data_IF_721193687725
#
_entry.id   IF_721193687725
#
_cell.length_a   1.000
_cell.length_b   1.000
_cell.length_c   1.000
_cell.angle_alpha   90.00
_cell.angle_beta   90.00
_cell.angle_gamma   90.00
#
_symmetry.space_group_name_H-M   'P 1'
#
loop_
_entity.id
_entity.type
_entity.pdbx_description
1 polymer ?
#
# COMPACT_ATOMS: atom_id res chain seq x y z
N UNK A 1 -7.55 -11.46 -12.82
CA UNK A 1 -8.50 -11.08 -12.62
C UNK A 1 -8.21 -9.72 -11.86
N UNK A 2 -8.51 -8.55 -12.51
CA UNK A 2 -7.67 -7.53 -11.96
C UNK A 2 -6.90 -7.00 -10.66
N UNK A 3 -6.14 -7.11 -10.50
CA UNK A 3 -5.12 -6.35 -8.92
C UNK A 3 -4.34 -5.43 -9.23
N UNK A 4 -3.76 -5.73 -7.91
CA UNK A 4 -2.49 -4.12 -7.56
C UNK A 4 -1.14 -5.32 -7.42
N UNK A 5 -0.33 -5.34 -8.29
CA UNK A 5 1.24 -5.91 -7.37
C UNK A 5 1.76 -5.02 -7.34
N UNK A 6 2.21 -4.91 -6.08
CA UNK A 6 2.96 -4.80 -4.83
C UNK A 6 4.65 -5.36 -4.79
N UNK A 7 5.70 -4.44 -5.36
CA UNK A 7 7.32 -4.84 -5.25
C UNK A 7 7.80 -4.13 -4.26
N UNK A 8 8.40 -5.26 -3.19
CA UNK A 8 9.25 -4.34 -2.19
C UNK A 8 10.60 -4.17 -2.61
N UNK A 9 11.24 -2.76 -2.94
CA UNK A 9 12.23 -2.76 -2.50
C UNK A 9 13.13 -2.09 -1.34
N UNK A 10 14.30 -2.68 -1.21
CA UNK A 10 15.54 -2.31 0.22
C UNK A 10 16.37 -1.88 0.01
N UNK A 11 17.71 -1.02 0.49
CA UNK A 11 18.45 -0.26 0.55
C UNK A 11 19.46 -1.29 0.51
N UNK A 12 20.85 -1.15 0.31
CA UNK A 12 21.81 -1.86 0.29
C UNK A 12 22.46 -1.80 0.79
N UNK A 13 23.77 -2.48 1.82
CA UNK A 13 24.60 -1.66 2.71
C UNK A 13 26.33 -1.91 1.41
N UNK A 14 27.11 -1.30 1.92
CA UNK A 14 28.22 -0.61 0.96
C UNK A 14 29.06 -2.01 1.06
N UNK A 15 29.17 -3.27 2.08
CA UNK A 15 29.80 -4.12 2.69
C UNK A 15 29.24 -5.84 1.25
N UNK A 16 27.87 -5.38 0.94
CA UNK A 16 27.15 -6.41 0.21
C UNK A 16 27.54 -5.85 -1.38
N UNK A 17 28.24 -7.13 -2.27
CA UNK A 17 28.52 -7.31 -3.18
C UNK A 17 27.30 -8.12 -4.01
N UNK A 18 27.06 -8.11 -5.62
CA UNK A 18 26.23 -8.61 -6.19
C UNK A 18 24.72 -7.82 -6.29
N UNK A 19 24.51 -7.08 -5.46
CA UNK A 19 23.09 -6.23 -5.70
C UNK A 19 23.24 -4.79 -7.27
N UNK A 20 22.50 -5.14 -7.46
CA UNK A 20 22.38 -3.97 -8.61
C UNK A 20 22.98 -2.35 -8.25
N UNK A 21 23.74 -1.90 -9.21
CA UNK A 21 24.68 -1.08 -9.13
C UNK A 21 23.25 0.48 -8.74
N UNK A 22 22.30 0.32 -9.29
CA UNK A 22 20.77 1.41 -9.27
C UNK A 22 20.19 1.43 -7.21
N UNK A 23 20.82 0.41 -6.84
CA UNK A 23 20.32 0.56 -5.61
C UNK A 23 21.43 1.48 -4.70
N UNK A 24 21.01 2.23 -4.17
CA UNK A 24 21.38 3.20 -3.45
C UNK A 24 22.36 2.66 -2.04
N UNK A 25 23.80 2.63 -1.45
CA UNK A 25 24.68 2.10 -0.92
C UNK A 25 24.26 3.11 0.60
N UNK A 26 24.49 2.43 1.66
CA UNK A 26 24.06 2.67 3.07
C UNK A 26 25.43 2.11 3.52
N UNK A 27 25.63 3.28 5.06
CA UNK A 27 26.51 2.63 5.81
C UNK A 27 25.99 1.54 6.94
N UNK A 28 26.26 0.93 7.84
CA UNK A 28 25.69 0.10 8.48
C UNK A 28 24.39 0.80 9.75
N UNK A 29 23.39 0.09 9.00
CA UNK A 29 22.55 0.76 10.28
C UNK A 29 22.10 0.14 11.69
N UNK A 30 22.26 0.91 12.33
CA UNK A 30 21.76 0.54 13.82
C UNK A 30 20.70 -0.26 14.12
N UNK A 31 20.09 -1.44 14.77
CA UNK A 31 19.16 -1.93 15.31
C UNK A 31 17.90 -1.47 15.82
N UNK A 32 17.61 0.03 16.11
CA UNK A 32 16.45 0.35 15.91
C UNK A 32 16.26 1.19 14.80
N UNK A 33 17.08 1.63 13.71
CA UNK A 33 16.78 1.83 12.41
C UNK A 33 16.60 0.28 11.57
N UNK A 34 16.92 -0.54 11.75
CA UNK A 34 16.74 -1.68 11.25
C UNK A 34 15.03 -2.18 11.23
N UNK A 35 14.80 -1.77 12.91
CA UNK A 35 12.84 -2.36 13.13
C UNK A 35 12.40 -1.15 13.27
N UNK A 36 12.81 0.20 12.34
CA UNK A 36 11.95 0.98 12.03
C UNK A 36 11.63 0.48 10.76
N UNK A 37 12.10 -0.03 9.87
CA UNK A 37 12.24 -0.22 8.71
C UNK A 37 10.98 -1.47 8.34
N UNK A 38 11.67 -2.61 9.30
CA UNK A 38 10.68 -3.98 9.76
C UNK A 38 9.25 -3.03 10.25
N UNK A 39 8.68 -2.07 10.94
CA UNK A 39 7.60 -1.37 11.54
C UNK A 39 6.96 -0.60 10.11
N UNK A 40 7.79 0.49 9.74
CA UNK A 40 6.93 0.71 8.70
C UNK A 40 6.63 -0.38 7.25
N UNK A 41 7.37 -1.31 7.22
CA UNK A 41 6.57 -2.44 6.25
C UNK A 41 5.52 -2.97 6.62
N UNK A 42 5.65 -3.14 8.49
CA UNK A 42 4.39 -3.86 8.94
C UNK A 42 3.34 -3.12 8.86
N UNK A 43 2.92 -1.33 9.15
CA UNK A 43 2.16 -0.78 8.93
C UNK A 43 1.44 -0.52 7.46
N UNK A 44 2.45 -0.36 6.77
CA UNK A 44 1.70 -0.74 5.00
C UNK A 44 1.14 -2.21 4.81
N UNK A 45 1.61 -3.44 5.48
CA UNK A 45 0.60 -4.59 5.49
C UNK A 45 -0.36 -4.12 5.88
N UNK A 46 -0.85 -3.88 7.14
CA UNK A 46 -1.80 -3.81 8.28
C UNK A 46 -2.84 -2.43 7.58
N UNK A 47 -2.46 -1.45 6.56
CA UNK A 47 -3.61 -0.53 5.76
C UNK A 47 -3.98 -1.46 4.70
N UNK A 48 -2.99 -2.66 3.88
CA UNK A 48 -3.37 -2.74 2.39
C UNK A 48 -4.07 -4.14 2.33
N UNK A 49 -4.18 -4.89 4.01
CA UNK A 49 -4.74 -6.29 4.48
C UNK A 49 -6.05 -6.52 3.69
N UNK A 50 -6.79 -5.16 3.65
CA UNK A 50 -8.28 -5.83 2.96
C UNK A 50 -8.49 -5.45 1.08
N UNK A 51 -6.90 -4.84 1.36
CA UNK A 51 -7.33 -4.50 -0.73
C UNK A 51 -6.71 -5.47 -1.49
N UNK A 52 -7.14 -5.86 -2.73
CA UNK A 52 -7.30 -6.71 -3.75
C UNK A 52 -5.39 -6.45 -4.42
N UNK A 53 -4.62 -7.49 -3.64
CA UNK A 53 -3.04 -6.98 -4.15
C UNK A 53 -2.21 -8.44 -4.07
N UNK A 54 -0.95 -8.74 -4.94
CA UNK A 54 -0.48 -9.59 -4.54
C UNK A 54 0.87 -8.74 -4.28
N UNK A 55 1.79 -9.26 -3.01
CA UNK A 55 3.27 -9.06 -2.31
C UNK A 55 4.21 -9.28 -2.99
N UNK A 56 4.94 -8.69 -3.74
CA UNK A 56 6.21 -9.99 -4.16
C UNK A 56 7.55 -8.96 -3.41
N UNK A 57 8.42 -9.96 -2.83
CA UNK A 57 9.81 -9.40 -2.44
C UNK A 57 11.03 -10.27 -3.03
N UNK A 58 12.18 -9.62 -3.17
CA UNK A 58 13.49 -10.39 -3.54
C UNK A 58 13.66 -10.93 -2.15
N UNK A 59 13.93 -11.92 -1.82
CA UNK A 59 14.55 -12.92 -1.23
C UNK A 59 16.00 -12.77 -0.93
N UNK A 60 16.97 -12.43 -1.64
CA UNK A 60 18.26 -12.28 -1.92
C UNK A 60 18.29 -10.62 -1.67
N UNK A 61 17.87 -9.27 -2.03
CA UNK A 61 17.46 -8.13 -1.66
C UNK A 61 17.10 -8.13 -0.17
N UNK A 62 16.06 -9.07 0.52
CA UNK A 62 15.63 -8.94 1.82
C UNK A 62 17.38 -9.53 2.46
N UNK A 63 17.90 -10.63 1.82
CA UNK A 63 19.35 -10.83 3.05
C UNK A 63 20.45 -9.85 3.21
N UNK A 64 20.67 -9.51 1.51
CA UNK A 64 21.22 -8.56 1.55
C UNK A 64 21.35 -7.61 2.76
N UNK A 65 19.99 -6.88 2.85
CA UNK A 65 19.29 -6.01 4.49
C UNK A 65 19.35 -6.09 5.39
N UNK A 66 19.67 -7.26 5.88
CA UNK A 66 19.71 -8.38 7.14
C UNK A 66 21.30 -8.65 7.39
N UNK A 67 21.96 -8.41 6.08
CA UNK A 67 23.58 -8.39 6.51
C UNK A 67 23.66 -8.00 7.37
N UNK A 68 24.13 -6.62 8.32
CA UNK A 68 24.68 -6.52 9.51
C UNK A 68 23.96 -7.54 10.96
N UNK A 69 22.84 -8.19 10.57
CA UNK A 69 22.30 -8.38 11.79
C UNK A 69 23.20 -10.22 12.40
N UNK A 70 23.46 -10.18 11.15
CA UNK A 70 24.53 -11.32 11.35
C UNK A 70 25.19 -11.29 12.76
N UNK A 71 25.99 -10.03 12.96
CA UNK A 71 26.91 -9.66 13.79
C UNK A 71 26.26 -9.05 15.01
N UNK A 72 24.88 -8.75 14.88
CA UNK A 72 24.29 -8.26 16.53
C UNK A 72 24.29 -8.84 17.38
N UNK A 73 24.08 -8.15 18.67
CA UNK A 73 23.46 -8.95 19.86
C UNK A 73 22.33 -10.00 19.60
N UNK A 74 21.89 -11.12 20.09
CA UNK A 74 20.97 -11.59 19.86
C UNK A 74 19.80 -11.25 20.73
N UNK A 75 18.35 -10.28 20.10
CA UNK A 75 17.30 -10.17 20.90
C UNK A 75 16.51 -10.57 20.69
N UNK A 76 15.38 -10.99 21.46
CA UNK A 76 13.80 -11.90 21.46
C UNK A 76 13.06 -10.77 21.66
N UNK A 77 11.69 -11.09 20.67
CA UNK A 77 12.42 -11.87 19.04
C UNK A 77 13.34 -11.14 17.97
N UNK A 78 14.06 -12.22 17.69
CA UNK A 78 15.70 -11.55 16.40
C UNK A 78 15.16 -10.80 15.50
N UNK A 79 15.96 -9.68 15.35
CA UNK A 79 15.72 -8.86 14.20
C UNK A 79 15.03 -9.74 12.84
N UNK A 80 15.96 -10.80 12.33
CA UNK A 80 15.27 -12.12 11.24
C UNK A 80 14.02 -12.19 11.81
N UNK A 81 13.57 -12.62 12.35
CA UNK A 81 12.08 -13.19 12.85
C UNK A 81 11.01 -12.65 12.52
N UNK A 82 11.78 -10.77 13.18
CA UNK A 82 10.24 -9.42 12.73
C UNK A 82 10.07 -9.64 11.55
N UNK A 83 11.85 -9.76 10.60
CA UNK A 83 11.74 -9.08 9.38
C UNK A 83 10.80 -10.25 8.73
N UNK A 84 11.13 -11.67 9.24
CA UNK A 84 9.99 -12.93 8.39
C UNK A 84 8.98 -12.41 8.30
N UNK A 85 8.22 -12.40 9.39
CA UNK A 85 7.05 -12.23 9.82
C UNK A 85 6.72 -11.37 8.92
N UNK A 86 6.91 -9.91 8.54
CA UNK A 86 6.61 -8.72 7.96
C UNK A 86 6.66 -9.48 6.63
N UNK A 87 7.56 -10.19 6.16
CA UNK A 87 7.69 -10.61 4.79
C UNK A 87 6.49 -11.34 4.74
N UNK A 88 6.08 -12.43 5.09
CA UNK A 88 5.32 -13.43 5.12
C UNK A 88 3.69 -12.63 5.04
N UNK A 89 3.39 -11.34 6.04
CA UNK A 89 2.52 -10.70 5.76
C UNK A 89 2.42 -9.98 4.32
N UNK A 90 3.76 -9.71 3.48
CA UNK A 90 3.82 -8.38 2.67
C UNK A 90 3.19 -9.62 1.43
N UNK A 91 3.56 -10.51 1.19
CA UNK A 91 3.76 -11.37 -0.13
C UNK A 91 4.37 -12.51 -0.13
N UNK A 92 4.75 -12.95 -1.62
CA UNK A 92 5.39 -13.93 -2.00
C UNK A 92 7.44 -13.80 -2.06
N UNK A 93 8.27 -14.43 -2.44
CA UNK A 93 9.30 -14.44 -2.78
C UNK A 93 9.26 -14.70 -4.51
N UNK A 94 9.62 -13.70 -5.01
CA UNK A 94 8.49 -13.68 -6.28
C UNK A 94 10.25 -14.84 -7.42
N UNK A 95 11.33 -14.83 -6.30
CA UNK A 95 12.62 -16.15 -7.04
C UNK A 95 11.94 -17.41 -7.13
N UNK A 96 10.85 -17.50 -6.32
CA UNK A 96 10.07 -18.93 -6.27
C UNK A 96 9.06 -18.98 -7.54
N UNK A 97 9.06 -17.77 -7.92
CA UNK A 97 7.85 -17.85 -9.37
C UNK A 97 8.19 -17.01 -10.17
N UNK A 98 9.79 -16.87 -10.50
CA UNK A 98 10.10 -16.30 -10.90
C UNK A 98 9.32 -15.77 -12.61
N UNK A 99 8.62 -14.80 -13.60
CA UNK A 99 8.76 -14.32 -14.55
C UNK A 99 9.80 -13.80 -15.65
N UNK A 100 10.59 -13.10 -14.94
CA UNK A 100 11.57 -13.32 -15.81
C UNK A 100 12.20 -14.27 -16.58
N UNK A 101 12.53 -13.98 -17.92
CA UNK A 101 13.30 -15.27 -18.92
C UNK A 101 14.40 -15.20 -18.86
N UNK A 102 15.88 -15.73 -19.04
CA UNK A 102 16.88 -15.74 -19.50
C UNK A 102 17.16 -15.14 -20.62
N UNK A 103 16.08 -15.10 -21.87
CA UNK A 103 16.31 -14.81 -23.17
C UNK A 103 15.92 -13.08 -23.21
N UNK A 104 15.72 -12.71 -22.17
CA UNK A 104 15.37 -10.95 -22.29
C UNK A 104 16.53 -10.22 -21.46
N UNK A 105 16.84 -8.92 -22.31
CA UNK A 105 17.45 -8.11 -22.07
C UNK A 105 17.05 -7.00 -21.03
N UNK A 106 17.50 -6.35 -19.85
CA UNK A 106 16.86 -5.56 -19.08
C UNK A 106 18.21 -4.38 -18.71
N UNK A 107 17.55 -3.08 -18.85
CA UNK A 107 18.47 -1.71 -18.37
C UNK A 107 17.84 -0.88 -17.75
N UNK A 108 18.54 -0.43 -16.97
CA UNK A 108 18.08 0.85 -15.84
C UNK A 108 19.14 1.96 -15.95
N UNK A 109 18.83 3.04 -16.65
CA UNK A 109 19.79 3.96 -16.55
C UNK A 109 20.67 4.01 -17.59
N UNK A 110 20.97 2.89 -18.32
CA UNK A 110 21.90 2.70 -19.43
C UNK A 110 22.52 1.79 -18.61
N UNK A 111 22.56 1.03 -17.91
CA UNK A 111 23.43 -0.50 -17.06
C UNK A 111 22.42 -1.21 -17.16
N UNK A 112 23.52 -1.84 -17.49
CA UNK A 112 22.65 -3.70 -17.76
C UNK A 112 22.18 -4.03 -16.11
N UNK A 113 20.51 -4.29 -16.09
CA UNK A 113 20.48 -5.42 -15.00
C UNK A 113 20.00 -6.55 -14.83
N UNK A 114 19.57 -7.58 -14.08
CA UNK A 114 19.46 -8.98 -14.45
C UNK A 114 19.15 -9.51 -13.12
N UNK A 115 18.20 -10.27 -12.69
CA UNK A 115 17.72 -11.50 -11.97
C UNK A 115 17.40 -10.43 -10.69
N UNK A 116 16.84 -9.16 -10.84
CA UNK A 116 16.12 -8.08 -9.74
C UNK A 116 15.18 -7.83 -9.87
N UNK A 117 14.39 -6.93 -9.03
CA UNK A 117 12.70 -6.61 -8.84
C UNK A 117 12.36 -5.67 -9.96
N UNK A 118 13.51 -4.58 -10.22
CA UNK A 118 12.94 -4.24 -11.35
C UNK A 118 12.63 -4.97 -12.81
N UNK A 119 13.75 -5.95 -13.07
CA UNK A 119 13.19 -6.90 -14.21
C UNK A 119 12.26 -8.08 -14.06
N UNK A 120 12.06 -7.87 -12.47
CA UNK A 120 10.97 -9.01 -12.25
C UNK A 120 9.49 -8.02 -12.95
N UNK A 121 9.61 -6.95 -12.07
CA UNK A 121 8.05 -6.35 -12.17
C UNK A 121 7.98 -5.69 -13.68
N UNK A 122 9.20 -5.39 -14.32
CA UNK A 122 8.79 -5.02 -15.78
C UNK A 122 8.47 -6.28 -16.91
N UNK A 123 9.37 -7.49 -16.64
CA UNK A 123 8.66 -8.56 -17.17
C UNK A 123 7.24 -8.85 -17.08
N UNK A 124 6.59 -8.88 -15.58
CA UNK A 124 5.41 -9.28 -15.69
C UNK A 124 4.38 -8.07 -15.59
N UNK A 125 4.28 -6.85 -15.48
CA UNK A 125 4.27 -5.44 -16.30
C UNK A 125 4.08 -5.69 -17.83
N UNK A 126 4.70 -6.65 -18.28
CA UNK A 126 5.07 -6.14 -20.12
C UNK A 126 4.44 -7.55 -20.26
N UNK A 127 3.93 -8.64 -19.56
CA UNK A 127 3.17 -9.78 -20.24
C UNK A 127 1.45 -9.72 -19.77
N UNK A 128 1.20 -8.70 -18.90
CA UNK A 128 -0.08 -8.65 -18.00
C UNK A 128 -1.38 -8.45 -19.03
N UNK A 129 -2.42 -8.79 -19.53
CA UNK A 129 -3.17 -8.92 -19.94
C UNK A 129 -4.71 -8.81 -19.04
N UNK A 130 -4.57 -8.89 -17.98
CA UNK A 130 -5.87 -8.55 -17.33
C UNK A 130 -6.19 -7.20 -16.52
N UNK A 131 -5.63 -6.32 -17.02
CA UNK A 131 -6.09 -4.96 -16.63
C UNK A 131 -5.58 -4.42 -14.97
N UNK A 132 -4.58 -5.19 -14.82
CA UNK A 132 -3.75 -5.34 -13.38
C UNK A 132 -2.51 -3.91 -12.99
N UNK A 133 -2.35 -3.83 -12.09
CA UNK A 133 -1.47 -1.94 -11.89
C UNK A 133 -0.53 -2.37 -10.91
N UNK A 134 0.97 -2.53 -11.29
CA UNK A 134 2.26 -2.40 -10.62
C UNK A 134 2.59 -1.16 -9.94
N UNK A 135 3.35 -1.79 -8.74
CA UNK A 135 3.65 -0.23 -7.44
C UNK A 135 5.00 -1.02 -7.42
N UNK A 136 5.99 -0.42 -7.05
CA UNK A 136 7.17 -0.25 -6.79
C UNK A 136 7.58 0.39 -5.15
N UNK A 137 7.69 -0.02 -4.03
CA UNK A 137 7.32 -0.06 -2.75
C UNK A 137 8.83 0.26 -2.27
N UNK A 138 9.46 1.88 -2.27
CA UNK A 138 11.27 2.05 -2.23
C UNK A 138 11.14 2.14 -0.96
N UNK A 139 11.56 1.57 -0.10
CA UNK A 139 12.18 1.62 1.26
C UNK A 139 13.55 2.18 0.90
N UNK A 140 13.32 3.33 0.19
CA UNK A 140 14.82 4.14 0.43
C UNK A 140 15.82 3.66 -0.22
N UNK A 141 15.57 2.54 -1.04
CA UNK A 141 16.84 1.91 -2.19
C UNK A 141 17.10 3.18 -3.33
N UNK A 142 16.58 3.86 -3.37
CA UNK A 142 17.19 5.22 -3.94
C UNK A 142 16.05 6.46 -3.38
N UNK A 143 16.12 7.79 -4.40
CA UNK A 143 15.70 9.03 -3.32
C UNK A 143 14.02 9.02 -3.47
N UNK A 144 13.19 9.44 -2.25
CA UNK A 144 11.83 9.32 -2.29
C UNK A 144 11.01 10.28 -3.24
N UNK A 145 12.29 11.08 -4.13
CA UNK A 145 11.13 12.22 -5.20
C UNK A 145 11.17 11.69 -6.23
N UNK A 146 11.60 10.00 -6.36
CA UNK A 146 11.53 9.28 -7.73
C UNK A 146 10.35 8.94 -7.78
N UNK A 147 9.67 9.35 -8.81
CA UNK A 147 7.96 8.97 -8.59
C UNK A 147 7.37 7.85 -10.24
N UNK A 148 8.85 7.72 -10.60
CA UNK A 148 9.04 6.22 -11.68
C UNK A 148 10.45 6.14 -12.21
N UNK A 149 10.18 5.11 -12.62
CA UNK A 149 11.78 4.59 -13.06
C UNK A 149 11.34 4.06 -14.40
N UNK A 150 12.67 4.40 -15.04
CA UNK A 150 12.41 3.60 -16.88
C UNK A 150 13.25 2.56 -16.47
N UNK A 151 12.67 1.17 -17.16
CA UNK A 151 13.08 -0.09 -17.06
C UNK A 151 12.94 -0.13 -18.88
N UNK A 152 14.50 -0.53 -19.41
CA UNK A 152 13.65 -1.00 -20.95
C UNK A 152 14.64 -2.92 -20.67
N UNK A 153 13.07 -2.93 -21.35
CA UNK A 153 13.03 -4.48 -22.08
C UNK A 153 13.27 -4.65 -23.34
N UNK A 154 14.38 -5.04 -23.44
CA UNK A 154 15.31 -5.23 -24.99
C UNK A 154 15.18 -4.10 -25.26
N UNK A 155 14.17 -3.57 -26.37
CA UNK A 155 13.91 -2.72 -26.84
C UNK A 155 12.95 -1.32 -26.57
N UNK A 156 11.97 -2.01 -25.90
CA UNK A 156 11.07 -1.35 -25.36
C UNK A 156 10.85 -0.89 -24.11
N UNK A 157 10.87 0.51 -23.30
CA UNK A 157 10.88 1.29 -22.46
C UNK A 157 9.44 1.08 -21.69
N UNK A 158 9.67 0.61 -20.24
CA UNK A 158 8.57 0.24 -19.63
C UNK A 158 8.87 1.39 -18.12
N UNK A 159 8.03 2.54 -18.11
CA UNK A 159 7.38 3.03 -16.95
C UNK A 159 7.12 2.67 -15.63
N UNK A 160 7.98 2.27 -14.51
CA UNK A 160 8.05 1.51 -13.35
C UNK A 160 7.20 2.81 -12.44
N UNK A 161 6.02 2.70 -11.55
CA UNK A 161 5.71 3.76 -10.91
C UNK A 161 5.97 3.46 -9.62
N UNK A 162 6.87 4.54 -8.79
CA UNK A 162 7.52 4.37 -7.69
C UNK A 162 6.33 5.16 -6.84
N UNK A 163 6.58 4.34 -5.55
CA UNK A 163 6.16 5.45 -3.84
C UNK A 163 6.88 5.01 -3.16
N UNK A 164 7.47 5.94 -1.95
CA UNK A 164 8.15 6.08 -0.74
C UNK A 164 7.26 4.99 0.11
N UNK A 165 8.46 3.58 0.74
CA UNK A 165 7.75 2.96 1.48
C UNK A 165 7.03 3.12 2.99
N UNK A 166 5.95 4.53 3.21
CA UNK A 166 5.25 4.87 3.59
C UNK A 166 3.62 4.29 3.63
N UNK A 167 2.94 4.06 4.35
CA UNK A 167 1.59 4.16 4.39
C UNK A 167 1.03 4.98 3.58
N UNK A 168 1.03 6.45 3.74
CA UNK A 168 0.61 7.42 3.03
C UNK A 168 0.86 7.19 1.76
N UNK A 169 1.90 7.12 1.01
CA UNK A 169 2.61 7.26 -0.04
C UNK A 169 1.75 6.03 -0.60
N UNK A 170 1.37 4.69 0.10
CA UNK A 170 1.17 3.92 -0.64
C UNK A 170 -0.44 3.92 -0.77
N UNK A 171 -1.13 4.54 0.08
CA UNK A 171 -2.67 5.27 0.10
C UNK A 171 -2.86 5.77 -1.16
N UNK A 172 -2.75 6.87 -0.95
CA UNK A 172 -2.20 7.97 -2.11
C UNK A 172 -2.31 7.61 -3.64
N UNK A 173 -1.25 5.97 -4.04
CA UNK A 173 -1.47 5.70 -4.96
C UNK A 173 -2.89 4.60 -5.42
N UNK A 174 -3.14 4.07 -3.96
CA UNK A 174 -4.81 3.24 -4.11
C UNK A 174 -5.68 4.34 -4.26
N UNK A 175 -5.78 5.50 -4.46
CA UNK A 175 -6.84 6.35 -4.75
C UNK A 175 -7.11 6.47 -6.19
N UNK A 176 -6.21 5.83 -6.82
CA UNK A 176 -6.68 5.99 -8.20
C UNK A 176 -6.32 4.86 -9.14
N UNK A 177 -5.51 3.49 -8.34
CA UNK A 177 -5.08 2.41 -8.69
C UNK A 177 -5.57 1.33 -8.48
N UNK A 178 -6.59 1.31 -7.64
CA UNK A 178 -7.55 0.38 -6.73
C UNK A 178 -8.53 -0.16 -7.60
N UNK A 179 -8.50 -2.11 -7.44
CA UNK A 179 -8.46 -2.49 -8.32
C UNK A 179 -9.76 -3.36 -7.53
N UNK A 180 -11.05 -3.50 -7.59
CA UNK A 180 -11.82 -2.86 -8.48
C UNK A 180 -11.86 -1.01 -7.51
N UNK A 181 -12.21 -0.23 -8.48
CA UNK A 181 -12.22 1.21 -8.12
C UNK A 181 -13.38 1.15 -6.71
N UNK A 182 -13.33 2.06 -6.02
CA UNK A 182 -14.71 1.95 -4.82
C UNK A 182 -15.56 3.15 -5.43
N UNK A 183 -16.74 2.72 -5.29
CA UNK A 183 -18.06 3.59 -6.00
C UNK A 183 -18.87 3.73 -4.75
N UNK A 184 -18.88 5.40 -4.89
CA UNK A 184 -19.89 6.00 -3.92
C UNK A 184 -21.40 6.09 -4.56
N UNK A 185 -22.43 5.58 -4.08
CA UNK A 185 -24.03 5.65 -3.74
C UNK A 185 -24.09 6.49 -2.68
N UNK A 186 -25.41 7.50 -3.12
CA UNK A 186 -25.62 8.33 -2.35
C UNK A 186 -27.73 7.93 -1.93
N UNK A 187 -27.57 7.41 -0.85
CA UNK A 187 -28.14 6.77 -0.13
C UNK A 187 -29.44 8.44 0.16
N UNK A 188 -30.59 8.41 -0.18
CA UNK A 188 -32.08 9.18 -0.11
C UNK A 188 -32.28 9.51 1.66
N UNK A 189 -31.98 8.30 2.25
CA UNK A 189 -32.44 7.70 3.42
C UNK A 189 -31.00 9.12 4.66
N UNK A 190 -30.28 9.10 4.14
CA UNK A 190 -28.69 9.70 4.98
C UNK A 190 -28.82 10.99 4.27
N UNK A 191 -29.48 11.43 3.17
CA UNK A 191 -29.54 12.52 2.32
C UNK A 191 -28.06 12.84 1.98
N UNK A 192 -28.01 14.53 2.05
CA UNK A 192 -26.58 14.80 1.68
C UNK A 192 -26.39 16.47 2.53
N UNK A 193 -25.08 17.29 2.18
CA UNK A 193 -25.09 18.56 2.78
C UNK A 193 -25.65 19.09 4.32
N UNK A 194 -25.83 18.27 5.62
CA UNK A 194 -26.30 18.07 6.34
C UNK A 194 -28.35 17.91 6.63
N UNK A 195 -28.37 17.72 4.67
CA UNK A 195 -30.16 17.84 5.26
C UNK A 195 -30.15 16.17 4.77
N UNK A 196 -31.22 15.39 5.69
CA UNK A 196 -31.38 14.21 5.80
C UNK A 196 -32.90 14.06 6.53
N UNK A 197 -33.07 12.81 6.46
CA UNK A 197 -34.60 11.77 7.20
C UNK A 197 -35.58 12.21 6.25
N UNK A 198 -35.44 11.04 5.75
CA UNK A 198 -36.29 10.81 4.55
C UNK A 198 -38.23 10.13 5.27
N UNK A 199 -38.61 10.92 5.13
CA UNK A 199 -39.96 10.98 5.67
C UNK A 199 -40.65 9.48 6.17
N UNK A 200 -40.04 8.52 5.31
CA UNK A 200 -40.54 7.11 6.03
C UNK A 200 -39.66 6.85 7.10
N UNK A 201 -38.79 7.44 7.49
CA UNK A 201 -37.94 7.17 8.58
C UNK A 201 -38.84 7.12 10.16
N UNK A 202 -40.02 7.55 10.09
CA UNK A 202 -41.15 6.97 11.16
C UNK A 202 -40.62 8.00 12.75
N UNK A 203 -40.01 9.29 12.36
CA UNK A 203 -38.89 9.68 13.41
C UNK A 203 -38.15 9.06 14.35
N UNK A 204 -37.56 8.09 13.52
CA UNK A 204 -36.22 7.56 13.91
C UNK A 204 -34.97 8.26 13.85
N UNK A 205 -34.41 8.27 14.44
CA UNK A 205 -32.74 9.55 14.51
C UNK A 205 -32.27 8.66 13.05
N UNK A 206 -32.09 9.26 12.51
CA UNK A 206 -30.97 9.01 11.48
C UNK A 206 -29.82 9.64 11.18
N UNK A 207 -28.25 8.60 10.96
CA UNK A 207 -27.61 9.39 11.06
C UNK A 207 -27.54 9.86 9.29
N UNK A 208 -26.48 11.69 9.06
CA UNK A 208 -27.07 12.20 8.44
C UNK A 208 -25.50 12.28 7.17
N UNK A 209 -25.32 12.47 5.94
CA UNK A 209 -24.21 12.95 5.50
C UNK A 209 -24.22 14.31 5.45
N UNK A 210 -22.69 14.66 6.43
CA UNK A 210 -22.93 16.32 6.40
C UNK A 210 -22.22 17.02 5.19
N UNK A 211 -21.25 15.86 4.42
CA UNK A 211 -20.81 16.54 3.33
C UNK A 211 -21.66 16.24 1.80
N UNK A 212 -21.14 16.92 0.71
CA UNK A 212 -21.97 16.66 -0.54
C UNK A 212 -21.41 14.99 -1.22
N UNK A 213 -21.76 14.36 -1.81
CA UNK A 213 -21.56 13.13 -2.47
C UNK A 213 -20.37 13.49 -3.63
N UNK A 214 -19.95 13.93 -3.61
CA UNK A 214 -18.53 14.04 -4.43
C UNK A 214 -17.69 14.18 -3.32
N UNK A 215 -17.98 15.10 -2.14
CA UNK A 215 -16.63 14.69 -0.45
C UNK A 215 -16.81 13.43 -0.29
N UNK A 216 -17.50 12.85 0.01
CA UNK A 216 -18.26 11.54 0.14
C UNK A 216 -17.51 10.56 -0.36
N UNK A 217 -17.29 10.67 -1.89
CA UNK A 217 -16.93 9.54 -3.47
C UNK A 217 -15.15 10.16 -2.92
N UNK A 218 -14.60 11.24 -2.87
CA UNK A 218 -13.70 11.52 -2.24
C UNK A 218 -12.82 10.83 -0.86
N UNK A 219 -13.66 11.06 -0.21
CA UNK A 219 -13.31 10.26 1.06
C UNK A 219 -13.25 8.95 1.46
N UNK A 220 -14.18 8.41 0.33
CA UNK A 220 -14.65 6.89 0.37
C UNK A 220 -12.97 6.00 -0.36
N UNK A 221 -12.37 6.81 -0.91
CA UNK A 221 -11.02 6.46 -1.89
C UNK A 221 -9.71 6.27 -0.84
N UNK A 222 -10.23 7.12 0.42
CA UNK A 222 -8.66 7.10 1.34
C UNK A 222 -9.66 6.56 2.66
N UNK A 223 -10.84 5.98 2.77
CA UNK A 223 -11.20 5.16 3.45
C UNK A 223 -10.66 4.00 3.98
N UNK A 224 -10.65 3.54 4.88
CA UNK A 224 -9.96 1.88 5.89
C UNK A 224 -10.97 1.49 6.83
N UNK A 225 -10.60 0.61 6.91
CA UNK A 225 -11.20 -0.81 7.71
C UNK A 225 -10.82 -1.85 7.53
N UNK A 226 -11.46 -2.73 9.06
CA UNK A 226 -10.88 -4.07 9.24
C UNK A 226 -11.36 -5.15 8.56
N UNK A 227 -12.33 -4.79 7.84
CA UNK A 227 -12.27 -5.41 6.71
C UNK A 227 -13.49 -4.48 5.82
N UNK A 228 -13.51 -4.99 3.94
CA UNK A 228 -14.40 -3.91 3.02
C UNK A 228 -16.20 -4.10 3.42
N UNK A 229 -16.55 -4.80 4.24
CA UNK A 229 -18.04 -4.73 4.44
C UNK A 229 -18.36 -2.79 5.01
N UNK A 230 -17.17 -2.43 6.41
CA UNK A 230 -16.88 -1.78 6.36
C UNK A 230 -15.95 -0.72 6.98
N UNK A 231 -15.86 0.56 6.40
CA UNK A 231 -15.06 1.32 5.64
C UNK A 231 -14.99 2.55 6.89
N UNK A 232 -14.04 3.60 7.30
CA UNK A 232 -14.01 4.87 7.83
C UNK A 232 -13.07 5.57 7.56
N UNK A 233 -13.27 7.10 7.84
CA UNK A 233 -12.59 7.80 6.83
C UNK A 233 -13.16 8.95 8.08
N UNK A 234 -11.88 9.90 8.33
CA UNK A 234 -12.22 11.28 9.47
C UNK A 234 -12.40 12.19 8.33
N UNK A 235 -13.32 13.09 8.56
CA UNK A 235 -13.71 14.53 7.78
C UNK A 235 -13.15 15.46 8.72
N UNK A 236 -12.26 16.57 8.19
CA UNK A 236 -11.53 17.34 9.05
C UNK A 236 -12.55 18.59 8.84
N UNK A 237 -13.55 18.83 8.08
CA UNK A 237 -14.28 19.69 8.06
C UNK A 237 -15.40 20.28 8.75
N UNK A 238 -15.84 18.62 8.93
CA UNK A 238 -16.94 18.61 9.67
C UNK A 238 -16.51 18.17 11.27
N UNK A 239 -15.72 17.78 11.09
CA UNK A 239 -14.83 16.93 12.71
C UNK A 239 -15.54 15.66 13.19
N UNK A 240 -15.80 15.17 11.92
CA UNK A 240 -15.92 13.69 12.53
C UNK A 240 -15.55 12.85 12.00
N UNK A 241 -16.30 11.30 12.16
CA UNK A 241 -16.24 9.89 11.38
C UNK A 241 -16.97 10.02 10.42
N UNK A 242 -16.65 9.66 9.10
CA UNK A 242 -17.63 8.98 7.77
C UNK A 242 -17.37 7.56 8.11
N UNK A 243 -18.29 6.84 8.29
CA UNK A 243 -18.64 5.23 7.83
C UNK A 243 -19.20 4.87 6.25
N UNK A 244 -18.41 4.17 6.02
CA UNK A 244 -19.05 3.80 4.31
C UNK A 244 -19.02 2.01 4.50
N UNK A 245 -20.44 1.70 4.59
CA UNK A 245 -21.19 0.56 4.60
C UNK A 245 -20.83 -0.07 2.87
N UNK A 246 -20.40 -1.67 2.94
CA UNK A 246 -20.34 -2.06 1.46
C UNK A 246 -21.69 -2.71 1.32
N UNK A 247 -22.59 -2.23 -0.08
CA UNK A 247 -23.66 -2.65 -0.80
C UNK A 247 -23.90 -3.59 -1.44
N UNK A 248 -22.57 -3.36 -1.94
CA UNK A 248 -22.76 -4.69 -3.00
C UNK A 248 -21.22 -4.52 -3.59
N UNK A 249 -20.45 -5.74 -3.87
CA UNK A 249 -19.28 -5.91 -4.64
C UNK A 249 -17.97 -4.40 -4.10
N UNK A 250 -17.61 -3.54 -4.67
CA UNK A 250 -17.34 -2.02 -4.47
C UNK A 250 -17.99 -0.87 -4.49
N UNK A 251 -19.52 -0.99 -4.25
CA UNK A 251 -20.35 0.11 -3.95
C UNK A 251 -20.89 0.52 -2.89
N UNK A 252 -20.76 1.51 -2.16
CA UNK A 252 -20.73 1.93 -0.84
C UNK A 252 -21.79 3.17 -0.46
N UNK A 253 -22.84 2.85 0.53
CA UNK A 253 -23.20 4.25 0.95
C UNK A 253 -22.39 4.71 2.29
N UNK A 254 -22.46 5.76 2.74
CA UNK A 254 -21.70 6.25 3.87
C UNK A 254 -22.50 7.55 4.42
N UNK A 255 -22.41 7.95 5.60
CA UNK A 255 -22.60 8.78 6.62
C UNK A 255 -22.08 8.92 7.79
N UNK A 256 -22.36 10.05 7.74
CA UNK A 256 -21.51 10.40 9.42
C UNK A 256 -21.60 10.09 10.75
N UNK A 257 -20.94 9.79 11.75
CA UNK A 257 -21.02 9.21 13.21
C UNK A 257 -21.23 10.46 13.85
N UNK A 258 -21.85 10.46 14.79
CA UNK A 258 -22.47 11.25 16.24
C UNK A 258 -21.25 11.20 16.78
N UNK A 259 -21.04 11.39 17.82
CA UNK A 259 -20.62 11.25 19.13
C UNK A 259 -21.08 10.14 19.91
N UNK A 260 -22.06 9.79 19.90
CA UNK A 260 -22.81 8.42 20.65
C UNK A 260 -21.80 7.24 19.53
N UNK A 261 -22.12 7.12 18.37
CA UNK A 261 -21.85 6.25 17.15
C UNK A 261 -20.18 5.81 16.81
N UNK A 262 -19.54 7.57 17.41
CA UNK A 262 -18.11 7.49 17.30
C UNK A 262 -17.09 6.24 17.99
N UNK A 263 -17.74 5.34 18.72
CA UNK A 263 -16.80 4.05 19.49
C UNK A 263 -17.48 2.43 18.76
N UNK A 264 -18.08 2.79 17.39
CA UNK A 264 -18.03 1.85 16.27
C UNK A 264 -16.94 1.94 15.53
N UNK A 265 -15.92 2.97 15.51
CA UNK A 265 -14.91 3.24 14.44
C UNK A 265 -13.74 1.87 15.46
N UNK A 266 -13.07 1.35 15.34
CA UNK A 266 -11.79 0.94 15.78
C UNK A 266 -10.88 1.66 16.47
N UNK A 267 -10.08 1.41 17.24
CA UNK A 267 -9.26 2.07 17.92
C UNK A 267 -7.95 2.02 17.08
N UNK A 268 -7.67 0.98 16.54
CA UNK A 268 -6.37 0.35 15.84
C UNK A 268 -6.70 1.54 14.53
N UNK A 269 -7.99 1.60 13.67
CA UNK A 269 -8.41 2.21 12.55
C UNK A 269 -7.96 4.12 12.76
N UNK A 270 -8.18 4.42 14.04
CA UNK A 270 -8.57 5.77 14.42
C UNK A 270 -7.00 6.37 14.66
N UNK A 271 -6.31 5.40 14.78
CA UNK A 271 -4.90 5.55 15.26
C UNK A 271 -4.23 5.76 13.71
N UNK A 272 -4.58 4.69 12.75
CA UNK A 272 -4.03 4.85 11.28
C UNK A 272 -4.61 6.18 9.92
N UNK A 273 -5.77 6.45 11.02
CA UNK A 273 -6.55 7.61 9.94
C UNK A 273 -5.78 9.16 10.76
N UNK A 274 -5.61 9.24 11.76
CA UNK A 274 -4.72 10.31 12.76
C UNK A 274 -3.25 10.49 12.39
N UNK A 275 -2.89 9.42 11.39
CA UNK A 275 -1.43 9.42 10.61
C UNK A 275 -2.00 10.12 9.13
N UNK A 276 -2.86 10.18 8.61
CA UNK A 276 -3.00 11.34 7.50
C UNK A 276 -3.39 12.63 7.25
N UNK A 277 -3.83 12.50 8.52
CA UNK A 277 -4.07 14.06 9.30
C UNK A 277 -2.99 15.17 9.49
#
# INVERSE_FOLDING_TARGET
MEHSELFLLLPRYEEVEGQPEYIRTKGVMTENEILKVIENINEICRFIANENYEGYYDADNVSSFLYPVETMEECYPSIKTRMRMVMSRWGENWRMQKVQKDTESYMCHGLPIKDDTLCEMAERKAVATDGSVFLLVNQNAFSDAVKAIQVKRNQADWELEVRKADFKSVLKWYETNRKPQRIFNLNPKHGENGKGAHPANKGEKVSILMCSREEAENMLLKAIGADLRVLYFFDQVHNEYIEFKCESENTYHGFHLDAMDEKRVPEDIKLMLNKLI
#
